data_IF_589983760566
#
_entry.id   IF_589983760566
#
_cell.length_a   1.000
_cell.length_b   1.000
_cell.length_c   1.000
_cell.angle_alpha   90.00
_cell.angle_beta   90.00
_cell.angle_gamma   90.00
#
_symmetry.space_group_name_H-M   'P 1'
#
loop_
_entity.id
_entity.type
_entity.pdbx_description
1 polymer ?
#
# COMPACT_ATOMS: atom_id res chain seq x y z
N UNK A 1 7.36 11.04 4.07
CA UNK A 1 8.64 11.33 5.17
C UNK A 1 9.02 10.02 5.16
N UNK A 2 8.73 8.51 5.52
CA UNK A 2 9.13 7.79 5.60
C UNK A 2 9.45 6.92 4.85
N UNK A 3 9.43 6.82 3.56
CA UNK A 3 10.14 6.95 2.07
C UNK A 3 11.62 7.54 2.25
N UNK A 4 11.45 8.93 2.36
CA UNK A 4 12.62 9.67 2.91
C UNK A 4 13.86 9.48 3.72
N UNK A 5 13.25 9.06 4.54
CA UNK A 5 14.27 8.39 5.66
C UNK A 5 14.89 6.99 5.09
N UNK A 6 13.90 6.36 4.47
CA UNK A 6 14.34 5.04 3.98
C UNK A 6 15.58 5.15 2.76
N UNK A 7 15.10 6.06 1.67
CA UNK A 7 16.12 6.86 1.00
C UNK A 7 17.48 6.88 1.55
N UNK A 8 17.35 8.23 2.66
CA UNK A 8 18.58 8.07 3.29
C UNK A 8 19.13 7.07 3.88
N UNK A 9 18.48 6.04 4.17
CA UNK A 9 19.16 5.02 5.12
C UNK A 9 19.99 4.41 3.64
N UNK A 10 19.10 4.42 2.35
CA UNK A 10 20.10 3.10 1.62
C UNK A 10 21.03 3.92 0.87
N UNK A 11 21.04 5.69 0.74
CA UNK A 11 21.46 6.15 -0.21
C UNK A 11 22.47 7.03 0.39
N UNK A 12 22.43 7.38 1.77
CA UNK A 12 23.37 8.12 2.67
C UNK A 12 23.59 10.01 2.44
N UNK A 13 22.29 9.75 1.30
CA UNK A 13 21.78 11.34 0.81
C UNK A 13 21.36 12.05 1.82
N UNK A 14 21.82 12.99 2.05
CA UNK A 14 21.12 13.81 3.60
C UNK A 14 20.07 14.65 3.28
N UNK A 15 20.00 14.99 2.22
CA UNK A 15 18.41 15.90 2.03
C UNK A 15 17.45 15.23 2.03
N UNK A 16 17.49 13.94 1.70
CA UNK A 16 16.21 13.07 2.04
C UNK A 16 15.86 13.45 3.62
N UNK A 17 16.84 13.63 4.45
CA UNK A 17 16.80 13.35 5.87
C UNK A 17 16.36 14.65 6.42
N UNK A 18 17.06 15.84 5.77
CA UNK A 18 16.71 17.13 5.66
C UNK A 18 15.81 18.05 6.13
N UNK A 19 14.88 16.98 5.22
CA UNK A 19 13.32 17.58 4.47
C UNK A 19 12.38 17.17 5.53
N UNK A 20 12.44 16.06 6.32
CA UNK A 20 11.78 15.49 7.46
C UNK A 20 11.23 16.44 8.29
N UNK A 21 12.27 16.66 8.88
CA UNK A 21 11.91 18.19 10.33
C UNK A 21 10.95 19.43 9.68
N UNK A 22 11.25 19.85 8.37
CA UNK A 22 10.02 20.71 8.31
C UNK A 22 8.52 20.29 7.85
N UNK A 23 8.93 18.80 7.38
CA UNK A 23 7.04 18.57 7.46
C UNK A 23 6.87 18.12 8.35
N UNK A 24 7.44 17.52 9.48
CA UNK A 24 7.03 17.25 10.84
C UNK A 24 6.54 18.52 11.74
N UNK A 25 7.24 19.81 11.10
CA UNK A 25 6.83 20.74 12.28
C UNK A 25 5.47 21.05 11.43
N UNK A 26 5.48 20.94 10.51
CA UNK A 26 4.03 21.56 9.38
C UNK A 26 2.85 20.81 9.73
N UNK A 27 2.96 18.98 9.78
CA UNK A 27 2.02 18.88 9.85
C UNK A 27 1.68 19.15 11.62
N UNK A 28 2.18 18.92 12.86
CA UNK A 28 2.28 18.93 13.60
C UNK A 28 1.60 19.95 14.54
N UNK A 29 1.60 20.87 13.47
CA UNK A 29 0.74 22.07 13.60
C UNK A 29 -0.60 22.29 12.95
N UNK A 30 -1.08 21.59 12.17
CA UNK A 30 -1.91 20.76 11.22
C UNK A 30 -2.65 19.90 12.12
N UNK A 31 -2.20 19.24 13.18
CA UNK A 31 -3.74 18.80 13.56
C UNK A 31 -4.72 19.39 14.17
N UNK A 32 -5.68 18.63 13.66
CA UNK A 32 -7.11 19.40 14.17
C UNK A 32 -7.47 18.93 15.69
N UNK A 33 -7.05 17.52 15.77
CA UNK A 33 -7.18 17.71 17.29
C UNK A 33 -5.65 16.30 17.76
N UNK A 34 -5.73 15.80 18.63
CA UNK A 34 -4.79 15.35 18.95
C UNK A 34 -4.25 13.67 18.26
N UNK A 35 -3.40 13.93 17.42
CA UNK A 35 -3.21 12.68 16.88
C UNK A 35 -3.83 12.47 15.24
N UNK A 36 -4.98 13.14 15.54
CA UNK A 36 -5.62 13.56 14.07
C UNK A 36 -5.27 14.38 12.99
N UNK A 37 -5.00 14.11 11.89
CA UNK A 37 -4.88 15.00 10.27
C UNK A 37 -6.25 15.32 9.67
N UNK A 38 -6.86 16.72 9.17
CA UNK A 38 -7.42 16.28 7.99
C UNK A 38 -6.39 15.44 6.61
N UNK A 39 -7.19 15.33 5.93
CA UNK A 39 -6.91 14.68 4.55
C UNK A 39 -6.38 15.49 3.49
N UNK A 40 -6.89 16.60 3.66
CA UNK A 40 -6.76 17.82 2.87
C UNK A 40 -6.53 19.28 3.78
N UNK A 41 -5.84 19.89 2.76
CA UNK A 41 -5.56 21.58 4.25
C UNK A 41 -5.17 22.50 2.69
N UNK A 42 -5.63 23.73 2.61
CA UNK A 42 -5.51 24.95 1.97
C UNK A 42 -4.04 24.87 1.65
N UNK A 43 -3.47 25.47 0.86
CA UNK A 43 -2.52 25.68 0.10
C UNK A 43 -2.44 27.61 1.12
N UNK A 44 -1.23 27.94 1.05
CA UNK A 44 -1.07 28.92 2.31
C UNK A 44 -2.04 29.40 3.55
N UNK A 45 -2.88 28.60 3.71
CA UNK A 45 -3.61 28.91 4.96
C UNK A 45 -3.33 27.82 5.69
N UNK A 46 -3.32 26.49 5.43
CA UNK A 46 -2.99 25.70 6.16
C UNK A 46 -4.61 25.16 6.80
N UNK A 47 -5.84 25.62 6.37
CA UNK A 47 -7.10 25.15 6.62
C UNK A 47 -7.38 24.11 6.18
N UNK A 48 -7.98 23.15 7.21
CA UNK A 48 -8.64 22.04 6.72
C UNK A 48 -9.53 22.06 5.66
N UNK A 49 -9.72 20.80 4.86
CA UNK A 49 -10.78 20.93 3.98
C UNK A 49 -11.41 19.76 3.81
N UNK A 50 -12.78 20.05 3.80
CA UNK A 50 -13.98 18.70 3.79
C UNK A 50 -14.77 19.47 2.59
N UNK A 51 -15.64 17.78 2.13
CA UNK A 51 -16.98 18.23 1.67
C UNK A 51 -17.93 17.41 1.84
N UNK A 52 -18.94 18.63 1.69
CA UNK A 52 -20.42 17.64 2.25
C UNK A 52 -20.67 16.30 1.06
N UNK A 53 -21.71 15.62 1.43
CA UNK A 53 -22.09 14.46 0.55
C UNK A 53 -22.39 14.64 -0.79
N UNK A 54 -23.05 16.25 -1.01
CA UNK A 54 -23.60 16.50 -2.11
C UNK A 54 -21.84 17.29 -3.04
N UNK A 55 -20.85 16.94 -2.54
CA UNK A 55 -19.03 17.25 -2.48
C UNK A 55 -18.91 18.95 -2.83
N UNK A 56 -19.70 20.07 -2.17
CA UNK A 56 -19.89 21.31 -1.70
C UNK A 56 -18.50 21.59 -0.66
N UNK A 57 -17.65 22.10 -1.14
CA UNK A 57 -16.39 22.58 -0.48
C UNK A 57 -16.95 23.13 1.35
N UNK A 58 -16.98 22.90 2.26
CA UNK A 58 -16.56 23.02 3.49
C UNK A 58 -15.65 22.72 4.70
N UNK A 59 -15.62 23.47 5.51
CA UNK A 59 -14.23 23.86 6.54
C UNK A 59 -14.90 23.41 7.72
N UNK A 60 -16.03 22.82 8.09
CA UNK A 60 -16.50 22.21 9.04
C UNK A 60 -16.67 20.24 8.99
N UNK A 61 -16.59 19.53 9.60
CA UNK A 61 -16.47 17.94 9.71
C UNK A 61 -18.21 17.88 9.67
N UNK A 62 -19.10 18.46 9.48
CA UNK A 62 -20.36 18.12 10.06
C UNK A 62 -21.45 17.46 9.27
N UNK A 63 -21.11 17.16 7.70
CA UNK A 63 -21.48 16.39 6.59
C UNK A 63 -20.89 15.89 5.79
N UNK A 64 -20.34 14.70 6.38
CA UNK A 64 -18.77 14.22 5.79
C UNK A 64 -19.44 13.20 5.00
N UNK A 65 -19.16 12.93 3.39
CA UNK A 65 -19.30 11.73 3.26
C UNK A 65 -18.96 10.17 3.78
N UNK A 66 -20.03 9.41 3.54
CA UNK A 66 -19.87 7.77 4.22
C UNK A 66 -18.81 7.00 4.23
N UNK A 67 -18.68 7.17 3.34
CA UNK A 67 -17.71 6.02 1.90
C UNK A 67 -16.27 6.84 1.55
N UNK A 68 -15.72 7.43 2.65
CA UNK A 68 -14.33 8.56 2.19
C UNK A 68 -13.69 9.29 3.47
N UNK A 69 -13.01 8.15 4.22
CA UNK A 69 -12.41 9.09 5.28
C UNK A 69 -11.79 10.48 5.17
N UNK A 70 -12.01 11.66 5.71
CA UNK A 70 -11.30 13.07 5.54
C UNK A 70 -10.64 13.21 6.75
N UNK A 71 -10.77 12.57 8.02
CA UNK A 71 -9.64 12.29 8.81
C UNK A 71 -9.06 11.60 9.38
N UNK A 72 -7.44 11.47 9.37
CA UNK A 72 -6.91 10.34 9.74
C UNK A 72 -5.62 10.22 10.84
N UNK A 73 -5.66 9.10 11.29
CA UNK A 73 -4.54 9.18 12.68
C UNK A 73 -3.36 9.36 11.91
N UNK A 74 -2.94 10.07 12.94
CA UNK A 74 -1.39 10.72 13.19
C UNK A 74 -0.46 9.86 12.85
N UNK A 75 0.58 9.64 12.03
CA UNK A 75 2.06 8.69 11.84
C UNK A 75 3.10 9.81 12.62
N UNK A 76 2.95 10.89 13.29
CA UNK A 76 3.82 11.48 13.46
C UNK A 76 4.88 11.21 14.05
N UNK A 77 4.56 11.16 15.68
CA UNK A 77 5.63 10.39 16.62
C UNK A 77 6.44 9.29 16.10
N UNK A 78 5.78 8.59 15.38
CA UNK A 78 6.53 7.13 14.66
C UNK A 78 7.52 7.68 14.01
N UNK A 79 6.79 8.49 13.18
CA UNK A 79 7.48 9.10 12.13
C UNK A 79 8.53 9.64 12.42
N UNK A 80 9.11 10.71 13.83
CA UNK A 80 9.68 11.51 14.22
C UNK A 80 10.66 10.40 15.01
N UNK A 81 10.68 9.18 15.60
CA UNK A 81 11.27 8.64 16.21
C UNK A 81 12.22 7.81 15.18
N UNK A 82 11.61 7.04 14.11
CA UNK A 82 12.43 7.01 13.35
C UNK A 82 13.16 8.03 12.29
N UNK A 83 13.15 9.27 11.94
CA UNK A 83 13.93 10.04 11.78
C UNK A 83 14.80 10.07 12.97
N UNK A 84 15.21 10.15 13.92
CA UNK A 84 16.00 10.19 15.10
C UNK A 84 16.83 9.31 14.56
N UNK A 85 16.29 8.17 14.86
CA UNK A 85 17.16 7.02 14.68
C UNK A 85 17.88 7.00 13.37
N UNK A 86 17.11 7.57 12.39
CA UNK A 86 18.43 7.24 10.92
C UNK A 86 19.12 8.07 11.09
N UNK A 87 18.65 9.46 11.42
CA UNK A 87 20.14 10.48 11.67
C UNK A 87 21.16 10.17 12.63
N UNK A 88 20.91 9.60 13.91
CA UNK A 88 22.22 8.67 14.82
C UNK A 88 22.53 7.60 14.29
N UNK A 89 22.34 6.76 13.40
CA UNK A 89 22.74 5.38 13.19
C UNK A 89 23.11 5.77 11.92
N UNK A 90 23.00 6.70 11.09
CA UNK A 90 23.42 6.69 9.89
C UNK A 90 22.56 6.11 8.57
N UNK A 91 23.77 5.94 7.37
CA UNK A 91 23.30 4.87 6.40
C UNK A 91 23.70 3.69 6.56
N UNK A 92 22.45 2.74 6.04
CA UNK A 92 22.35 1.19 6.82
C UNK A 92 23.58 0.92 6.10
N UNK A 93 24.49 -0.30 6.47
CA UNK A 93 25.20 -1.43 5.95
C UNK A 93 24.45 -1.93 4.76
N UNK A 94 25.02 -2.14 3.81
CA UNK A 94 24.16 -3.68 3.10
C UNK A 94 24.20 -4.80 4.32
N UNK A 95 23.22 -4.82 3.92
CA UNK A 95 22.96 -6.60 4.41
C UNK A 95 24.08 -7.32 3.49
N UNK A 96 24.95 -8.19 3.68
CA UNK A 96 25.47 -9.02 2.53
C UNK A 96 24.66 -10.01 2.56
N UNK A 97 24.33 -9.74 1.14
CA UNK A 97 23.44 -10.68 0.97
C UNK A 97 23.71 -12.48 0.72
N UNK A 98 24.92 -12.88 1.20
CA UNK A 98 25.90 -14.03 1.77
C UNK A 98 25.42 -14.36 2.73
N UNK A 99 25.27 -13.47 3.73
CA UNK A 99 24.61 -13.82 5.21
C UNK A 99 23.10 -14.26 5.38
N UNK A 100 22.28 -13.69 4.19
CA UNK A 100 20.94 -13.86 4.10
C UNK A 100 20.34 -15.43 3.85
N UNK A 101 19.60 -15.99 4.81
CA UNK A 101 19.90 -17.41 4.85
C UNK A 101 19.16 -18.00 3.40
N UNK A 102 20.01 -18.82 2.83
CA UNK A 102 19.46 -19.27 1.71
C UNK A 102 18.07 -19.82 1.78
N UNK A 103 16.82 -19.52 0.89
CA UNK A 103 15.72 -19.88 0.55
C UNK A 103 15.97 -21.31 0.21
N UNK A 104 15.55 -22.56 1.23
CA UNK A 104 15.67 -24.18 1.03
C UNK A 104 14.85 -23.87 -0.35
N UNK A 105 14.99 -24.53 -1.54
CA UNK A 105 14.42 -24.88 -2.76
C UNK A 105 13.40 -25.63 -2.83
N UNK A 106 12.01 -25.36 -2.99
CA UNK A 106 10.67 -26.64 -2.47
C UNK A 106 11.27 -27.77 -3.51
N UNK A 107 10.52 -28.94 -3.01
CA UNK A 107 11.05 -30.06 -3.44
C UNK A 107 9.77 -30.05 -4.73
N UNK A 108 10.22 -30.51 -5.79
CA UNK A 108 9.05 -30.65 -6.72
C UNK A 108 8.46 -31.77 -6.36
N UNK A 109 6.84 -31.92 -5.87
CA UNK A 109 5.68 -32.86 -5.41
C UNK A 109 4.36 -32.53 -6.58
N UNK A 110 4.08 -33.67 -6.75
CA UNK A 110 2.86 -33.52 -7.81
C UNK A 110 1.98 -32.50 -7.61
N UNK A 111 1.35 -32.40 -5.69
CA UNK A 111 0.57 -31.47 -5.95
C UNK A 111 0.93 -29.59 -6.40
N UNK A 112 2.60 -29.79 -6.38
CA UNK A 112 2.93 -28.06 -7.18
C UNK A 112 3.19 -28.35 -8.96
N UNK A 113 3.23 -29.18 -9.39
CA UNK A 113 2.98 -29.70 -10.52
C UNK A 113 0.86 -29.35 -10.88
N UNK A 114 0.51 -30.28 -10.46
CA UNK A 114 -0.65 -30.05 -10.18
C UNK A 114 -1.52 -28.58 -10.19
N UNK A 115 -1.07 -27.94 -9.19
CA UNK A 115 -1.51 -26.45 -9.14
C UNK A 115 -1.17 -25.89 -10.33
N UNK A 116 -0.09 -25.52 -10.29
CA UNK A 116 0.64 -25.15 -11.78
C UNK A 116 -0.04 -25.83 -12.89
N UNK A 117 -0.36 -26.64 -12.78
CA UNK A 117 -1.11 -27.35 -14.64
C UNK A 117 -2.71 -26.41 -14.44
N UNK A 118 -3.28 -26.29 -13.69
CA UNK A 118 -4.65 -25.57 -12.97
C UNK A 118 -4.55 -24.27 -13.19
N UNK A 119 -3.58 -23.70 -13.03
CA UNK A 119 -3.70 -22.40 -13.13
C UNK A 119 -3.34 -22.15 -14.67
N UNK A 120 -2.61 -23.40 -14.97
CA UNK A 120 -2.07 -22.87 -17.00
C UNK A 120 -3.77 -23.32 -17.93
N UNK A 121 -4.38 -24.42 -17.07
CA UNK A 121 -5.70 -24.61 -17.99
C UNK A 121 -7.21 -23.82 -17.66
N UNK A 122 -7.08 -23.25 -16.31
CA UNK A 122 -7.72 -22.39 -15.95
C UNK A 122 -7.71 -20.98 -16.93
N UNK A 123 -6.94 -20.50 -17.66
CA UNK A 123 -6.57 -19.48 -18.42
C UNK A 123 -7.52 -19.15 -19.84
N UNK A 124 -8.21 -18.55 -19.93
CA UNK A 124 -9.09 -17.92 -21.04
C UNK A 124 -7.85 -18.36 -22.98
N UNK A 125 -8.29 -18.26 -23.86
CA UNK A 125 -7.64 -17.82 -24.82
C UNK A 125 -6.46 -16.98 -25.11
N UNK A 126 -6.72 -15.67 -24.67
CA UNK A 126 -5.91 -14.67 -24.21
C UNK A 126 -5.18 -14.87 -23.06
N UNK A 127 -4.63 -16.18 -22.17
CA UNK A 127 -3.94 -16.00 -21.12
C UNK A 127 -4.36 -15.68 -19.82
N UNK A 128 -5.76 -15.14 -19.38
CA UNK A 128 -6.25 -14.53 -18.83
C UNK A 128 -7.39 -15.45 -17.57
N UNK A 129 -6.78 -15.20 -16.15
CA UNK A 129 -8.06 -15.81 -15.53
C UNK A 129 -9.44 -14.98 -15.09
N UNK A 130 -10.21 -15.49 -15.50
CA UNK A 130 -11.32 -14.87 -15.69
C UNK A 130 -12.81 -15.76 -14.83
N UNK A 131 -12.95 -14.69 -13.89
CA UNK A 131 -14.01 -15.73 -13.31
C UNK A 131 -15.56 -15.10 -13.11
N UNK A 132 -16.78 -15.57 -13.04
CA UNK A 132 -17.96 -14.70 -12.84
C UNK A 132 -18.18 -14.47 -11.14
N UNK A 133 -18.00 -13.41 -10.68
CA UNK A 133 -18.37 -12.67 -9.87
C UNK A 133 -18.77 -11.48 -9.56
N UNK A 134 -19.26 -11.26 -8.56
CA UNK A 134 -20.06 -9.63 -8.01
C UNK A 134 -19.01 -8.50 -8.00
N UNK A 135 -18.91 -7.74 -8.59
CA UNK A 135 -18.62 -6.59 -8.20
C UNK A 135 -18.88 -5.75 -6.80
N UNK A 136 -17.91 -5.47 -6.29
CA UNK A 136 -18.05 -5.00 -4.87
C UNK A 136 -19.02 -3.24 -5.38
N UNK A 137 -18.38 -2.49 -6.20
CA UNK A 137 -19.18 -1.42 -6.51
C UNK A 137 -19.59 -1.18 -8.39
N UNK A 138 -20.71 -1.34 -8.37
CA UNK A 138 -21.87 -0.72 -9.72
C UNK A 138 -23.03 0.04 -9.43
N UNK A 139 -23.09 1.13 -10.55
CA UNK A 139 -23.73 1.94 -10.46
C UNK A 139 -25.12 1.92 -10.75
N UNK A 140 -25.52 0.23 -11.22
CA UNK A 140 -27.19 -0.12 -11.38
C UNK A 140 -27.68 -0.40 -10.30
N UNK A 141 -26.85 -0.54 -8.92
CA UNK A 141 -27.68 -0.92 -7.99
C UNK A 141 -27.81 -2.43 -7.58
N UNK A 142 -27.85 -3.32 -8.93
CA UNK A 142 -27.75 -4.44 -9.26
C UNK A 142 -27.19 -5.76 -8.03
N UNK A 143 -26.61 -5.48 -7.02
CA UNK A 143 -25.62 -6.43 -6.10
C UNK A 143 -25.65 -7.64 -6.94
N UNK A 144 -26.37 -8.02 -7.18
CA UNK A 144 -26.76 -9.55 -7.14
C UNK A 144 -26.34 -10.16 -8.52
N UNK A 145 -26.09 -9.30 -9.47
CA UNK A 145 -25.66 -9.97 -10.84
C UNK A 145 -23.99 -9.78 -10.99
N UNK A 146 -23.56 -11.53 -11.47
CA UNK A 146 -22.22 -11.94 -11.49
C UNK A 146 -21.76 -11.61 -13.16
N UNK A 147 -20.23 -10.92 -12.92
CA UNK A 147 -20.21 -10.25 -14.61
C UNK A 147 -18.81 -10.93 -14.39
N UNK A 148 -17.76 -10.95 -15.78
CA UNK A 148 -16.87 -11.46 -15.81
C UNK A 148 -15.81 -10.89 -14.92
N UNK A 149 -14.82 -10.94 -14.13
CA UNK A 149 -14.30 -10.35 -13.65
C UNK A 149 -12.82 -11.21 -13.27
N UNK A 150 -11.72 -10.21 -12.75
CA UNK A 150 -10.40 -10.65 -13.02
C UNK A 150 -10.38 -10.67 -11.72
N UNK A 151 -10.02 -11.18 -10.62
CA UNK A 151 -9.85 -11.33 -9.48
C UNK A 151 -8.33 -11.45 -8.66
N UNK A 152 -7.95 -9.68 -7.91
CA UNK A 152 -6.45 -10.18 -7.91
C UNK A 152 -5.96 -11.33 -6.68
N UNK A 153 -7.21 -11.84 -5.92
CA UNK A 153 -6.80 -12.58 -5.29
C UNK A 153 -6.35 -13.89 -6.19
N UNK A 154 -7.76 -14.20 -6.98
CA UNK A 154 -7.16 -15.85 -8.15
C UNK A 154 -5.71 -15.81 -8.77
N UNK A 155 -5.47 -14.30 -9.35
CA UNK A 155 -3.95 -13.88 -10.07
C UNK A 155 -3.14 -13.92 -8.90
N UNK A 156 -2.86 -13.43 -7.96
CA UNK A 156 -1.91 -13.75 -7.24
C UNK A 156 -1.71 -15.22 -6.63
N UNK A 157 -2.85 -15.98 -6.44
CA UNK A 157 -2.60 -17.63 -6.07
C UNK A 157 -1.72 -18.06 -7.30
N UNK A 158 -2.26 -18.46 -8.68
CA UNK A 158 -2.03 -18.72 -9.75
C UNK A 158 -0.88 -18.72 -9.84
N UNK A 159 -0.35 -16.68 -9.97
CA UNK A 159 0.92 -16.39 -10.32
C UNK A 159 2.07 -17.32 -8.87
N UNK A 160 1.23 -17.38 -7.81
CA UNK A 160 2.57 -18.12 -6.98
C UNK A 160 2.43 -19.35 -6.92
N UNK A 161 1.57 -20.32 -7.71
CA UNK A 161 1.21 -21.82 -8.19
C UNK A 161 2.87 -21.86 -8.96
N UNK A 162 2.34 -20.84 -10.20
CA UNK A 162 3.38 -20.80 -11.18
C UNK A 162 5.23 -21.11 -10.96
N UNK A 163 4.84 -19.71 -9.99
CA UNK A 163 6.42 -19.69 -9.30
C UNK A 163 6.66 -20.73 -8.48
N UNK A 164 5.93 -21.06 -7.75
CA UNK A 164 6.59 -22.39 -6.81
C UNK A 164 6.80 -23.83 -7.72
N UNK A 165 6.17 -23.96 -9.02
CA UNK A 165 6.77 -24.78 -9.80
C UNK A 165 7.81 -24.92 -10.86
N UNK A 166 8.03 -23.12 -10.89
CA UNK A 166 9.84 -22.67 -11.67
C UNK A 166 10.41 -23.09 -10.87
N UNK A 167 10.29 -22.56 -9.02
CA UNK A 167 11.35 -22.69 -8.56
C UNK A 167 11.67 -23.98 -7.98
N UNK A 168 10.61 -25.08 -8.08
CA UNK A 168 10.67 -26.87 -7.48
C UNK A 168 11.35 -27.63 -9.25
N UNK A 169 11.41 -27.04 -10.30
CA UNK A 169 11.98 -27.72 -11.39
C UNK A 169 13.37 -27.19 -11.67
N UNK A 170 14.16 -26.37 -10.91
CA UNK A 170 15.19 -25.81 -11.01
C UNK A 170 16.55 -26.34 -10.36
#
# INVERSE_FOLDING_TARGET
MRTLIFLYQKTGRKDFLNAVPRALNYLKKSEISKGKLARFYELKTNRPLYFTRKYELVYTDDDLPTHYGFQVNSGLDSIEAAWRRAKRDGQLKAVDASTAPRRKRPKLTAAIIERAQEAVDSMDARGAWVELDRLRYQGDGNRDKKVPVISTQVFVRHIGSLAAYIAASR
#
